data_IF_319163168809
#
_entry.id   IF_319163168809
#
_cell.length_a   1.000
_cell.length_b   1.000
_cell.length_c   1.000
_cell.angle_alpha   90.00
_cell.angle_beta   90.00
_cell.angle_gamma   90.00
#
_symmetry.space_group_name_H-M   'P 1'
#
loop_
_entity.id
_entity.type
_entity.pdbx_description
1 polymer ?
#
# COMPACT_ATOMS: atom_id res chain seq x y z
N UNK A 1 27.39 33.80 -37.86
CA UNK A 1 27.22 33.52 -36.20
C UNK A 1 26.16 34.14 -35.65
N UNK A 2 25.05 34.17 -35.61
CA UNK A 2 23.93 35.14 -35.69
C UNK A 2 23.63 35.35 -33.93
N UNK A 3 23.37 36.41 -33.40
CA UNK A 3 23.06 36.28 -31.79
C UNK A 3 21.36 36.87 -32.23
N UNK A 4 20.50 35.77 -32.12
CA UNK A 4 19.30 36.04 -31.62
C UNK A 4 18.35 35.71 -30.89
N UNK A 5 18.69 35.71 -29.71
CA UNK A 5 18.18 34.77 -28.78
C UNK A 5 17.89 35.91 -27.64
N UNK A 6 17.79 37.47 -27.96
CA UNK A 6 17.57 38.81 -26.92
C UNK A 6 16.77 39.83 -27.50
N UNK A 7 15.59 39.20 -28.18
CA UNK A 7 14.31 40.08 -28.59
C UNK A 7 13.40 38.88 -28.56
N UNK A 8 13.19 38.38 -27.70
CA UNK A 8 11.52 37.89 -27.51
C UNK A 8 11.01 38.98 -26.96
N UNK A 9 9.84 39.45 -27.74
CA UNK A 9 8.91 40.95 -27.42
C UNK A 9 8.34 40.63 -25.49
N UNK A 10 8.49 41.46 -25.13
CA UNK A 10 7.77 41.40 -23.67
C UNK A 10 6.29 41.15 -24.11
N UNK A 11 5.56 41.17 -25.04
CA UNK A 11 4.51 40.95 -25.30
C UNK A 11 4.44 39.39 -25.56
N UNK A 12 5.62 38.63 -26.05
CA UNK A 12 5.38 36.89 -26.04
C UNK A 12 5.63 36.25 -24.86
N UNK A 13 6.18 36.78 -24.16
CA UNK A 13 6.56 36.70 -22.43
C UNK A 13 5.73 37.21 -21.68
N UNK A 14 4.74 37.96 -22.07
CA UNK A 14 3.21 37.78 -21.22
C UNK A 14 2.81 37.30 -21.24
N UNK A 15 2.39 36.98 -22.73
CA UNK A 15 1.32 35.98 -23.28
C UNK A 15 1.51 34.43 -22.70
N UNK A 16 2.86 33.89 -22.20
CA UNK A 16 3.53 32.81 -22.02
C UNK A 16 2.97 32.77 -20.42
N UNK A 17 3.17 33.96 -20.01
CA UNK A 17 3.13 33.95 -18.61
C UNK A 17 1.22 33.41 -18.49
N UNK A 18 0.83 34.56 -18.87
CA UNK A 18 -0.80 34.54 -18.50
C UNK A 18 -1.33 32.71 -19.07
N UNK A 19 -0.10 32.05 -19.87
CA UNK A 19 -0.78 31.03 -20.54
C UNK A 19 -0.59 29.65 -19.31
N UNK A 20 0.74 30.02 -18.75
CA UNK A 20 1.20 29.33 -17.81
C UNK A 20 0.27 29.53 -16.51
N UNK A 21 -0.18 31.27 -16.12
CA UNK A 21 -0.80 31.14 -14.89
C UNK A 21 -2.71 30.38 -15.07
N UNK A 22 -2.85 30.04 -16.38
CA UNK A 22 -3.92 29.60 -16.60
C UNK A 22 -4.20 28.12 -16.61
N UNK A 23 -2.89 27.48 -17.13
CA UNK A 23 -2.73 25.86 -17.21
C UNK A 23 -2.58 25.42 -15.35
N UNK A 24 -2.42 26.42 -14.80
CA UNK A 24 -1.73 26.01 -13.08
C UNK A 24 -3.07 26.53 -12.66
N UNK A 25 -4.22 27.53 -12.74
CA UNK A 25 -5.44 27.28 -12.38
C UNK A 25 -6.18 26.28 -12.57
N UNK A 26 -6.23 25.85 -13.84
CA UNK A 26 -7.10 24.76 -15.07
C UNK A 26 -6.25 23.13 -13.54
N UNK A 27 -5.08 22.71 -13.57
CA UNK A 27 -4.91 21.93 -12.68
C UNK A 27 -4.88 22.30 -11.12
N UNK A 28 -5.43 23.27 -10.54
CA UNK A 28 -5.41 23.74 -9.44
C UNK A 28 -7.28 23.82 -9.30
N UNK A 29 -8.14 23.75 -10.28
CA UNK A 29 -9.40 23.41 -10.34
C UNK A 29 -9.59 21.29 -10.30
N UNK A 30 -8.96 20.84 -11.28
CA UNK A 30 -9.08 19.68 -11.12
C UNK A 30 -8.53 19.22 -9.96
N UNK A 31 -7.63 19.68 -9.03
CA UNK A 31 -7.15 18.82 -7.89
C UNK A 31 -8.28 19.36 -7.46
N UNK A 32 -8.98 20.24 -7.02
CA UNK A 32 -9.96 20.59 -6.24
C UNK A 32 -11.44 20.11 -6.44
N UNK A 33 -11.23 19.21 -7.49
CA UNK A 33 -12.50 18.44 -8.42
C UNK A 33 -11.96 16.84 -7.75
N UNK A 34 -10.65 16.40 -7.36
CA UNK A 34 -10.76 15.48 -6.92
C UNK A 34 -10.67 15.18 -5.60
N UNK A 35 -10.37 16.31 -4.96
CA UNK A 35 -10.88 16.63 -2.99
C UNK A 35 -12.22 16.65 -2.93
N UNK A 36 -13.09 17.08 -3.74
CA UNK A 36 -14.78 17.16 -3.63
C UNK A 36 -15.19 15.82 -3.59
N UNK A 37 -14.55 14.59 -4.09
CA UNK A 37 -15.22 13.34 -4.48
C UNK A 37 -15.34 13.28 -3.01
N UNK A 38 -17.00 13.31 -2.59
CA UNK A 38 -17.71 12.67 -1.49
C UNK A 38 -16.75 11.74 -0.09
N UNK A 39 -16.12 12.39 0.88
CA UNK A 39 -15.82 11.38 1.67
C UNK A 39 -16.83 10.72 2.08
N UNK A 40 -16.95 8.99 1.13
CA UNK A 40 -17.77 8.06 1.91
C UNK A 40 -17.51 8.00 2.94
N UNK A 41 -18.95 8.25 3.84
CA UNK A 41 -18.94 8.04 5.59
C UNK A 41 -18.50 6.73 5.87
N UNK A 42 -16.90 7.16 6.30
CA UNK A 42 -16.29 6.12 6.97
C UNK A 42 -17.60 4.96 7.87
N UNK A 43 -17.47 3.95 7.14
CA UNK A 43 -18.53 2.61 7.65
C UNK A 43 -18.57 3.04 9.34
N UNK A 44 -20.00 3.25 10.11
CA UNK A 44 -19.91 3.17 11.40
C UNK A 44 -19.29 1.61 11.72
N UNK A 45 -18.39 1.62 12.28
CA UNK A 45 -18.31 0.37 13.01
C UNK A 45 -19.27 -0.23 13.74
N UNK A 46 -19.88 -1.22 13.65
CA UNK A 46 -20.74 -2.03 14.73
C UNK A 46 -19.44 -2.42 15.54
N UNK A 47 -19.55 -1.98 16.59
CA UNK A 47 -18.71 -2.88 17.87
C UNK A 47 -18.74 -4.15 18.15
N UNK A 48 -19.74 -4.77 17.69
CA UNK A 48 -20.18 -6.42 17.67
C UNK A 48 -18.96 -6.81 17.47
N UNK A 49 -18.47 -7.45 18.49
CA UNK A 49 -17.53 -9.08 18.19
C UNK A 49 -17.88 -10.11 17.07
N UNK A 50 -17.08 -10.11 15.83
CA UNK A 50 -17.37 -10.53 14.72
C UNK A 50 -16.12 -11.28 14.41
N UNK A 51 -16.64 -12.38 14.25
CA UNK A 51 -15.58 -13.47 14.04
C UNK A 51 -15.09 -13.13 12.20
N UNK A 52 -14.25 -12.54 12.06
CA UNK A 52 -13.45 -12.18 10.47
C UNK A 52 -12.88 -13.67 10.05
N UNK A 53 -12.62 -14.64 10.45
CA UNK A 53 -11.80 -16.03 10.10
C UNK A 53 -10.76 -15.59 10.15
N UNK A 54 -9.63 -16.53 9.23
CA UNK A 54 -8.31 -16.95 9.48
C UNK A 54 -7.52 -15.84 8.66
N UNK A 55 -6.54 -15.08 8.86
CA UNK A 55 -5.56 -14.07 7.91
C UNK A 55 -3.70 -14.48 8.33
N UNK A 56 -3.08 -14.42 7.60
CA UNK A 56 -1.47 -13.94 7.07
C UNK A 56 -1.25 -12.44 7.06
N UNK A 57 -0.47 -11.98 8.23
CA UNK A 57 0.01 -10.60 7.67
C UNK A 57 1.73 -10.67 7.05
N UNK A 58 1.43 -9.92 6.51
CA UNK A 58 3.20 -9.13 6.21
C UNK A 58 3.23 -7.74 7.06
N UNK A 59 4.47 -7.86 7.71
CA UNK A 59 4.93 -6.24 7.71
C UNK A 59 6.07 -6.17 7.02
N UNK A 60 6.16 -4.90 6.49
CA UNK A 60 7.35 -4.41 6.06
C UNK A 60 7.76 -3.28 6.73
N UNK A 61 8.98 -2.99 7.99
CA UNK A 61 8.96 -1.58 8.37
C UNK A 61 9.74 -0.70 7.94
N UNK A 62 9.82 0.56 8.16
CA UNK A 62 10.45 1.52 7.09
C UNK A 62 11.47 2.51 8.89
N UNK A 63 12.27 3.38 8.32
CA UNK A 63 12.56 4.22 9.43
C UNK A 63 12.00 4.99 10.14
N UNK A 64 10.50 4.88 9.83
CA UNK A 64 9.84 5.88 10.71
C UNK A 64 9.01 5.00 11.67
N UNK A 65 9.29 4.00 11.69
CA UNK A 65 8.37 2.82 12.17
C UNK A 65 8.59 3.19 13.59
N UNK A 66 7.26 2.57 14.09
CA UNK A 66 7.52 2.72 15.65
C UNK A 66 8.62 2.04 16.45
N UNK A 67 8.76 1.27 16.03
CA UNK A 67 10.41 0.20 16.06
C UNK A 67 11.01 -0.02 15.11
N UNK A 68 11.84 0.41 14.47
CA UNK A 68 12.49 0.35 13.02
C UNK A 68 13.93 -0.93 13.18
N UNK A 69 13.97 -1.58 14.36
CA UNK A 69 15.12 -2.90 14.60
C UNK A 69 13.67 -3.92 13.85
N UNK A 70 15.25 -4.43 12.88
CA UNK A 70 15.09 -5.82 11.95
C UNK A 70 15.05 -7.05 13.18
N UNK A 71 13.87 -7.79 13.33
CA UNK A 71 14.71 -8.65 14.14
C UNK A 71 15.28 -10.12 13.66
N UNK A 72 15.94 -10.17 12.76
CA UNK A 72 16.54 -10.93 11.86
C UNK A 72 18.16 -10.87 12.21
N UNK A 73 18.05 -8.87 12.12
CA UNK A 73 19.77 -8.72 12.36
C UNK A 73 19.94 -8.14 13.29
N UNK A 74 19.38 -7.42 14.24
CA UNK A 74 19.18 -7.07 15.31
C UNK A 74 19.50 -5.29 15.23
N UNK A 75 19.69 -4.77 13.58
CA UNK A 75 19.93 -3.40 13.41
C UNK A 75 19.14 -2.64 13.11
N UNK A 76 18.51 -1.77 13.06
CA UNK A 76 17.72 -0.21 12.62
C UNK A 76 17.84 -0.76 10.96
N UNK A 77 16.62 -0.27 10.58
CA UNK A 77 15.95 -0.47 9.13
C UNK A 77 16.33 0.87 8.99
N UNK A 78 16.82 1.63 8.01
CA UNK A 78 17.39 2.74 7.17
C UNK A 78 16.57 2.83 6.20
N UNK A 79 15.31 2.56 5.50
CA UNK A 79 14.89 2.80 4.47
C UNK A 79 13.76 3.63 4.42
N UNK A 80 13.55 4.15 3.12
CA UNK A 80 12.63 5.59 3.21
C UNK A 80 10.90 4.74 3.12
N UNK A 81 10.19 5.24 3.60
CA UNK A 81 8.45 4.89 3.63
C UNK A 81 8.32 4.45 2.11
N UNK A 82 8.93 5.33 1.16
CA UNK A 82 8.65 5.06 -0.56
C UNK A 82 9.45 3.80 -0.90
N UNK A 83 10.85 3.59 -0.58
CA UNK A 83 11.39 2.24 -0.49
C UNK A 83 10.78 1.05 0.11
N UNK A 84 10.10 1.35 0.91
CA UNK A 84 9.10 0.12 1.72
C UNK A 84 7.88 -0.09 1.26
N UNK A 85 7.35 1.03 0.57
CA UNK A 85 6.11 1.08 -0.40
C UNK A 85 6.22 0.25 -1.23
N UNK A 86 7.26 0.45 -2.26
CA UNK A 86 7.75 -0.14 -3.65
C UNK A 86 7.91 -1.48 -3.47
N UNK A 87 8.44 -1.53 -2.38
CA UNK A 87 8.90 -3.29 -2.02
C UNK A 87 7.91 -3.91 -1.32
N UNK A 88 6.77 -3.58 -0.82
CA UNK A 88 5.94 -4.28 -0.40
C UNK A 88 4.62 -4.15 -1.53
N UNK A 89 4.81 -3.40 -2.39
CA UNK A 89 4.48 -3.37 -3.75
C UNK A 89 4.76 -4.21 -4.86
N UNK A 90 5.88 -4.43 -5.10
CA UNK A 90 6.59 -5.73 -5.80
C UNK A 90 6.20 -7.01 -4.89
N UNK A 91 6.28 -6.81 -3.75
CA UNK A 91 6.36 -8.31 -3.42
C UNK A 91 4.69 -8.87 -3.37
N UNK A 92 3.45 -7.90 -3.41
CA UNK A 92 2.35 -7.77 -3.46
C UNK A 92 1.96 -8.59 -4.98
N UNK A 93 2.73 -8.01 -5.98
CA UNK A 93 2.49 -8.07 -7.48
C UNK A 93 2.92 -9.19 -7.75
N UNK A 94 4.17 -10.15 -6.99
CA UNK A 94 4.64 -11.32 -6.82
C UNK A 94 3.86 -12.74 -6.59
N UNK A 95 3.22 -12.23 -5.18
CA UNK A 95 2.03 -12.83 -4.57
C UNK A 95 0.80 -13.23 -5.06
N UNK A 96 0.47 -12.20 -6.06
CA UNK A 96 -1.00 -12.10 -7.07
C UNK A 96 -0.83 -12.57 -8.35
N UNK A 97 0.77 -12.80 -9.23
CA UNK A 97 0.59 -13.00 -10.56
C UNK A 97 0.09 -14.21 -10.99
N UNK A 98 -0.68 -14.40 -12.15
CA UNK A 98 -0.90 -15.47 -12.76
C UNK A 98 0.69 -16.62 -12.41
N UNK A 99 -0.20 -18.00 -12.01
CA UNK A 99 0.63 -18.79 -11.98
C UNK A 99 1.29 -19.49 -13.19
N UNK A 100 0.84 -19.24 -14.41
CA UNK A 100 1.01 -19.89 -15.63
C UNK A 100 1.26 -18.65 -16.62
N UNK A 101 2.21 -18.32 -17.28
CA UNK A 101 2.67 -17.00 -17.92
C UNK A 101 1.60 -17.15 -19.83
N UNK A 102 1.12 -18.10 -19.88
CA UNK A 102 -0.11 -18.24 -20.77
C UNK A 102 -1.42 -17.84 -20.50
N UNK A 103 -1.76 -17.47 -19.49
CA UNK A 103 -3.11 -17.47 -18.42
C UNK A 103 -3.55 -16.22 -18.02
N UNK A 104 -4.46 -15.53 -18.89
CA UNK A 104 -5.47 -14.35 -18.62
C UNK A 104 -6.47 -14.38 -16.98
N UNK A 105 -5.92 -15.32 -16.61
CA UNK A 105 -6.88 -15.44 -14.99
C UNK A 105 -6.28 -15.01 -14.01
N UNK A 106 -6.55 -14.88 -12.94
CA UNK A 106 -6.24 -14.44 -11.53
C UNK A 106 -5.44 -15.96 -10.81
N UNK A 107 -4.84 -15.76 -9.76
CA UNK A 107 -4.24 -16.46 -9.11
C UNK A 107 -5.07 -17.59 -8.78
N UNK A 108 -4.83 -18.91 -8.19
CA UNK A 108 -5.85 -19.51 -7.58
C UNK A 108 -5.42 -19.29 -6.35
N UNK A 109 -6.40 -19.37 -5.29
CA UNK A 109 -6.36 -18.93 -4.04
C UNK A 109 -5.51 -19.38 -3.13
N UNK A 110 -5.29 -20.69 -3.69
CA UNK A 110 -4.43 -21.81 -2.54
C UNK A 110 -2.75 -21.38 -3.12
N UNK A 111 -2.66 -21.34 -4.37
CA UNK A 111 -1.24 -20.60 -4.91
C UNK A 111 -0.93 -19.23 -4.32
N UNK A 112 -1.87 -18.22 -4.37
CA UNK A 112 -1.68 -17.18 -3.38
C UNK A 112 -1.00 -17.23 -2.27
N UNK A 113 -2.01 -18.22 -1.87
CA UNK A 113 -1.75 -18.65 0.18
C UNK A 113 -0.24 -19.09 -0.12
N UNK A 114 0.03 -20.14 -0.51
CA UNK A 114 1.40 -20.52 -0.78
C UNK A 114 2.69 -19.96 -0.79
N UNK A 115 2.10 -18.85 -1.79
CA UNK A 115 3.26 -17.65 -1.94
C UNK A 115 3.12 -16.75 -0.86
N UNK A 116 2.21 -16.29 -0.24
CA UNK A 116 2.61 -15.25 0.72
C UNK A 116 2.82 -15.76 1.68
N UNK A 117 3.07 -16.89 2.33
CA UNK A 117 3.16 -17.90 3.26
C UNK A 117 5.23 -18.02 2.94
N UNK A 118 5.33 -17.76 1.85
CA UNK A 118 7.10 -18.00 1.48
C UNK A 118 7.41 -16.84 1.79
N UNK A 119 6.63 -15.57 1.18
CA UNK A 119 7.28 -13.90 1.42
C UNK A 119 6.89 -13.54 2.69
N UNK A 120 6.01 -14.07 3.63
CA UNK A 120 5.96 -13.73 5.00
C UNK A 120 7.42 -14.32 5.71
N UNK A 121 7.40 -15.36 5.64
CA UNK A 121 8.73 -16.01 6.58
C UNK A 121 9.82 -15.60 6.01
N UNK A 122 10.28 -15.14 4.43
CA UNK A 122 11.33 -14.71 4.03
C UNK A 122 11.68 -12.93 4.48
N UNK A 123 10.83 -12.24 3.75
CA UNK A 123 10.49 -10.61 4.08
C UNK A 123 9.70 -9.96 5.45
N UNK A 124 8.78 -10.74 6.04
CA UNK A 124 8.21 -9.92 7.11
C UNK A 124 8.97 -9.53 8.44
N UNK A 125 9.57 -8.22 8.30
CA UNK A 125 9.77 -7.45 9.66
C UNK A 125 9.16 -8.11 11.23
N UNK A 126 8.09 -8.58 11.28
CA UNK A 126 7.62 -8.80 12.28
C UNK A 126 8.12 -10.87 12.74
N UNK A 127 8.98 -10.35 13.67
CA UNK A 127 9.67 -11.84 13.81
C UNK A 127 8.34 -13.24 14.52
N UNK A 128 7.27 -12.54 14.97
CA UNK A 128 5.88 -13.72 15.54
C UNK A 128 5.50 -14.37 14.25
N UNK A 129 5.08 -13.00 12.93
CA UNK A 129 4.07 -13.45 12.18
C UNK A 129 5.48 -14.30 10.82
N UNK A 130 6.72 -13.81 10.55
CA UNK A 130 7.74 -14.72 9.76
C UNK A 130 7.29 -15.98 10.42
N UNK A 131 7.79 -16.47 11.66
CA UNK A 131 8.16 -17.81 12.51
C UNK A 131 6.74 -18.91 11.42
N UNK A 132 5.57 -17.61 11.78
CA UNK A 132 4.53 -18.78 11.34
C UNK A 132 4.12 -19.10 9.93
N UNK A 133 5.13 -18.15 9.65
CA UNK A 133 4.69 -18.09 7.49
C UNK A 133 3.89 -17.19 7.68
N UNK A 134 3.33 -16.13 8.24
CA UNK A 134 2.50 -15.01 7.66
C UNK A 134 1.38 -15.21 9.14
N UNK A 135 1.25 -16.62 9.60
CA UNK A 135 -0.12 -16.80 10.05
C UNK A 135 -0.25 -15.92 11.57
N UNK A 136 -1.37 -15.30 11.80
CA UNK A 136 -2.23 -14.89 12.76
C UNK A 136 -3.35 -15.62 13.10
N UNK A 137 -3.63 -16.24 12.55
CA UNK A 137 -4.74 -17.72 13.01
C UNK A 137 -6.07 -16.93 12.98
N UNK A 138 -7.21 -16.88 13.66
CA UNK A 138 -8.69 -16.09 13.24
C UNK A 138 -8.33 -15.11 14.18
N UNK A 139 -8.90 -14.08 13.48
CA UNK A 139 -9.37 -12.66 13.90
C UNK A 139 -10.67 -12.72 14.07
N UNK A 140 -11.00 -11.85 15.32
CA UNK A 140 -12.08 -10.97 15.58
C UNK A 140 -12.04 -9.47 15.55
N UNK A 141 -13.00 -8.88 15.16
CA UNK A 141 -13.20 -7.29 15.01
C UNK A 141 -12.72 -6.70 15.99
N UNK A 142 -11.95 -5.93 16.23
CA UNK A 142 -11.42 -5.23 17.02
C UNK A 142 -9.76 -5.63 17.58
N UNK A 143 -9.63 -6.98 17.57
CA UNK A 143 -8.54 -7.19 18.06
C UNK A 143 -7.30 -6.55 17.37
N UNK A 144 -7.44 -6.27 15.84
CA UNK A 144 -6.21 -5.75 15.18
C UNK A 144 -6.36 -3.79 14.99
N UNK A 145 -5.19 -3.42 14.87
CA UNK A 145 -4.89 -2.10 14.45
C UNK A 145 -5.84 -1.78 14.36
N UNK A 146 -6.67 -0.27 14.36
CA UNK A 146 -8.04 0.27 13.63
C UNK A 146 -8.06 0.03 11.86
N UNK A 147 -7.13 0.23 11.25
CA UNK A 147 -6.65 0.36 9.75
C UNK A 147 -6.86 -0.81 9.51
N UNK A 148 -5.99 -1.89 10.27
CA UNK A 148 -5.85 -3.62 9.46
C UNK A 148 -7.23 -3.90 10.18
N UNK A 149 -8.13 -3.61 11.06
CA UNK A 149 -9.79 -4.26 11.37
C UNK A 149 -10.48 -3.86 10.26
N UNK A 150 -10.37 -2.32 9.97
CA UNK A 150 -11.14 -1.99 8.27
C UNK A 150 -10.92 -2.52 7.62
N UNK A 151 -9.67 -3.48 7.25
CA UNK A 151 -9.48 -3.78 6.02
C UNK A 151 -9.81 -5.41 6.31
N UNK A 152 -9.25 -6.09 7.15
CA UNK A 152 -10.06 -7.67 7.04
C UNK A 152 -11.12 -7.66 7.08
N UNK A 153 -12.01 -6.97 7.76
CA UNK A 153 -13.68 -6.66 7.80
C UNK A 153 -13.89 -7.04 5.93
N UNK A 154 -13.49 -5.63 5.15
CA UNK A 154 -13.80 -5.78 3.76
C UNK A 154 -12.90 -6.61 2.59
N UNK A 155 -11.96 -7.48 3.43
CA UNK A 155 -11.47 -8.16 2.46
C UNK A 155 -12.36 -9.95 1.92
N UNK A 156 -12.33 -10.10 0.85
CA UNK A 156 -12.71 -11.17 0.80
C UNK A 156 -12.17 -12.39 0.50
N UNK A 157 -12.63 -13.76 0.85
CA UNK A 157 -11.94 -14.92 1.09
C UNK A 157 -11.09 -15.34 0.04
N UNK A 158 -9.69 -15.37 0.54
CA UNK A 158 -8.75 -15.66 -0.64
C UNK A 158 -8.34 -14.29 -0.89
N UNK A 159 -8.19 -13.55 -0.54
CA UNK A 159 -8.11 -11.78 -1.35
C UNK A 159 -6.63 -11.61 -0.28
N UNK A 160 -5.95 -10.93 -1.23
CA UNK A 160 -5.07 -10.13 -0.58
C UNK A 160 -5.55 -8.33 -0.60
N UNK A 161 -5.24 -7.96 0.36
CA UNK A 161 -5.18 -6.23 0.45
C UNK A 161 -4.35 -5.90 -0.11
N UNK A 162 -4.52 -4.25 -0.30
CA UNK A 162 -3.82 -3.39 -0.44
C UNK A 162 -2.91 -3.27 0.97
N UNK A 163 -1.84 -2.07 0.26
CA UNK A 163 -0.88 -1.95 1.54
C UNK A 163 -1.90 -0.76 2.60
N UNK A 164 -1.65 -1.41 3.84
CA UNK A 164 -2.45 -0.49 5.16
C UNK A 164 -0.92 -0.16 5.76
N UNK A 165 -1.26 1.43 6.16
CA UNK A 165 -0.59 1.92 6.73
C UNK A 165 -0.74 1.86 8.34
N UNK A 166 0.55 1.00 9.39
CA UNK A 166 0.11 1.60 10.46
C UNK A 166 1.26 1.76 11.73
N UNK A 167 1.19 2.89 12.58
CA UNK A 167 2.54 2.66 13.34
C UNK A 167 3.73 1.54 13.19
N UNK A 168 3.51 0.31 13.10
CA UNK A 168 4.56 -0.38 12.91
C UNK A 168 5.01 -0.26 11.63
N UNK A 169 4.40 0.39 10.45
CA UNK A 169 4.92 0.48 9.64
C UNK A 169 3.74 0.03 8.54
N UNK A 170 4.19 -0.53 7.13
CA UNK A 170 3.18 -1.08 6.28
C UNK A 170 3.13 -2.75 6.05
N UNK A 171 1.99 -2.84 5.45
CA UNK A 171 1.27 -4.34 6.42
C UNK A 171 0.55 -5.28 4.83
N UNK A 172 1.07 -6.12 4.92
CA UNK A 172 -0.59 -6.70 3.92
C UNK A 172 -0.84 -8.22 4.37
N UNK A 173 -2.27 -7.90 4.23
CA UNK A 173 -3.05 -9.32 4.80
C UNK A 173 -3.68 -9.79 3.80
N UNK A 174 -3.78 -11.01 4.21
CA UNK A 174 -4.52 -12.24 3.18
C UNK A 174 -5.36 -13.22 4.78
N UNK A 175 -6.65 -12.83 3.54
CA UNK A 175 -7.94 -13.84 4.04
C UNK A 175 -7.43 -15.09 3.71
N UNK A 176 -7.53 -16.45 4.54
CA UNK A 176 -7.41 -17.92 4.07
C UNK A 176 -8.11 -18.31 3.37
N UNK A 177 -8.88 -18.85 1.90
CA UNK A 177 -9.78 -19.63 1.27
C UNK A 177 -10.20 -20.75 2.08
#
# INVERSE_FOLDING_TARGET
MEPDDANRSLAELRDELEDTERMFQILSEEVDELESGSAEPEPEVDDTPVELGSFSMILIKHSGSADPTCWRTHRSIDYSIDESRNRLRKLRDKICAPSDFNVKQPAKPKDVKKRFDAAAKLSSDCGESARKSGDIGSVTSGTLAPALDAVARRLAVGAVSEEVVTLDGLHLLLRHP
#
